data_IF_950980901397
#
_entry.id   IF_950980901397
#
_cell.length_a   1.000
_cell.length_b   1.000
_cell.length_c   1.000
_cell.angle_alpha   90.00
_cell.angle_beta   90.00
_cell.angle_gamma   90.00
#
_symmetry.space_group_name_H-M   'P 1'
#
loop_
_entity.id
_entity.type
_entity.pdbx_description
1 polymer ?
#
# COMPACT_ATOMS: atom_id res chain seq x y z
N UNK A 1 16.63 0.15 -6.36
CA UNK A 1 15.60 0.60 -5.24
C UNK A 1 15.44 2.07 -5.69
N UNK A 2 14.54 2.43 -5.72
CA UNK A 2 13.64 4.13 -5.88
C UNK A 2 12.83 4.08 -4.74
N UNK A 3 12.86 5.24 -4.56
CA UNK A 3 11.90 5.97 -3.36
C UNK A 3 10.64 6.67 -4.48
N UNK A 4 9.57 6.59 -4.50
CA UNK A 4 8.20 7.71 -4.91
C UNK A 4 7.52 7.87 -3.93
N UNK A 5 7.62 9.77 -4.01
CA UNK A 5 6.66 9.91 -2.72
C UNK A 5 5.88 10.79 -3.65
N UNK A 6 4.29 10.47 -2.79
CA UNK A 6 2.65 10.77 -3.06
C UNK A 6 2.47 11.80 -1.86
N UNK A 7 2.42 12.51 -2.27
CA UNK A 7 1.40 13.23 -1.69
C UNK A 7 -0.19 13.21 -1.58
N UNK A 8 -1.03 13.17 -0.53
CA UNK A 8 -2.20 13.17 -1.06
C UNK A 8 -3.41 14.36 0.05
N UNK A 9 -4.51 14.68 -0.57
CA UNK A 9 -4.93 15.77 -0.02
C UNK A 9 -6.47 15.48 -0.16
N UNK A 10 -7.03 14.91 1.03
CA UNK A 10 -8.17 14.88 0.99
C UNK A 10 -9.66 15.88 0.50
N UNK A 11 -10.67 15.66 0.42
CA UNK A 11 -11.87 16.31 -0.34
C UNK A 11 -12.28 17.00 0.96
N UNK A 12 -13.21 17.62 1.43
CA UNK A 12 -14.01 17.86 2.55
C UNK A 12 -14.69 16.74 2.74
N UNK A 13 -14.99 15.98 2.36
CA UNK A 13 -15.72 14.43 3.46
C UNK A 13 -14.76 14.15 3.67
N UNK A 14 -13.08 13.86 3.58
CA UNK A 14 -12.23 13.65 3.82
C UNK A 14 -11.79 12.08 3.46
N UNK A 15 -12.20 12.09 2.18
CA UNK A 15 -11.68 10.93 0.85
C UNK A 15 -10.67 11.65 0.57
N UNK A 16 -9.75 11.06 -0.48
CA UNK A 16 -8.99 11.15 -1.62
C UNK A 16 -8.48 9.91 -1.99
N UNK A 17 -8.04 9.86 -3.53
CA UNK A 17 -7.25 9.12 -4.19
C UNK A 17 -6.32 9.83 -4.84
N UNK A 18 -5.04 9.37 -4.86
CA UNK A 18 -3.87 9.30 -5.42
C UNK A 18 -3.30 8.39 -6.06
N UNK A 19 -2.12 8.75 -7.07
CA UNK A 19 -1.28 7.98 -7.95
C UNK A 19 0.22 7.80 -7.74
N UNK A 20 0.85 6.29 -7.73
CA UNK A 20 2.07 6.98 -8.17
C UNK A 20 2.11 7.14 -9.45
N UNK A 21 3.44 7.42 -10.25
CA UNK A 21 3.95 7.76 -11.53
C UNK A 21 3.55 5.66 -12.26
N UNK A 22 3.90 5.54 -13.63
CA UNK A 22 4.08 4.14 -14.01
C UNK A 22 5.38 3.99 -13.76
N UNK A 23 5.38 2.46 -12.87
CA UNK A 23 6.55 2.13 -11.90
C UNK A 23 6.92 0.33 -12.49
N UNK A 24 7.57 -0.12 -12.38
CA UNK A 24 7.87 -1.41 -12.43
C UNK A 24 9.05 -2.05 -11.37
N UNK A 25 8.98 -3.21 -11.06
CA UNK A 25 9.97 -3.67 -9.78
C UNK A 25 8.86 -4.20 -8.78
N UNK A 26 9.69 -4.77 -7.73
CA UNK A 26 8.93 -5.25 -6.49
C UNK A 26 8.88 -4.03 -5.32
N UNK A 27 7.75 -4.21 -4.74
CA UNK A 27 7.31 -3.44 -3.34
C UNK A 27 7.92 -3.81 -2.70
N UNK A 28 9.24 -2.94 -2.18
CA UNK A 28 10.06 -3.35 -0.72
C UNK A 28 9.18 -2.96 0.95
N UNK A 29 8.78 -1.84 0.92
CA UNK A 29 8.25 -0.76 1.49
C UNK A 29 7.07 0.10 1.33
N UNK A 30 6.29 0.31 2.22
CA UNK A 30 5.07 1.32 2.18
C UNK A 30 5.75 2.40 3.60
N UNK A 31 6.12 3.27 3.56
CA UNK A 31 5.93 4.37 4.99
C UNK A 31 4.98 5.09 4.49
N UNK A 32 3.89 5.45 5.38
CA UNK A 32 2.83 6.36 5.85
C UNK A 32 3.46 7.11 6.81
N UNK A 33 3.79 8.57 6.26
CA UNK A 33 4.15 9.84 6.92
C UNK A 33 2.66 10.55 7.90
N UNK A 34 2.44 10.75 8.68
CA UNK A 34 1.22 11.19 8.98
C UNK A 34 1.78 12.74 9.42
N UNK A 35 1.32 13.73 8.89
CA UNK A 35 1.36 15.02 8.59
C UNK A 35 0.45 15.45 8.91
N UNK A 36 -0.57 15.65 8.51
CA UNK A 36 -1.96 17.03 9.03
C UNK A 36 -3.28 15.93 9.06
N UNK A 37 -3.38 14.70 8.54
CA UNK A 37 -4.43 13.52 8.39
C UNK A 37 -4.98 13.27 9.34
N UNK A 38 -6.28 13.58 9.77
CA UNK A 38 -6.82 13.44 11.24
C UNK A 38 -6.53 11.81 12.25
N UNK A 39 -6.60 11.78 13.24
CA UNK A 39 -6.70 10.59 14.03
C UNK A 39 -7.78 9.69 13.31
N UNK A 40 -7.66 8.40 13.24
CA UNK A 40 -8.65 7.35 12.82
C UNK A 40 -8.36 7.44 11.25
N UNK A 41 -7.73 7.50 10.51
CA UNK A 41 -7.70 7.37 8.93
C UNK A 41 -7.50 6.29 8.57
N UNK A 42 -8.13 6.19 7.05
CA UNK A 42 -8.16 4.48 6.71
C UNK A 42 -7.39 4.81 5.36
N UNK A 43 -6.75 3.53 4.92
CA UNK A 43 -6.55 3.79 3.59
C UNK A 43 -6.24 2.59 2.71
N UNK A 44 -6.46 2.20 1.81
CA UNK A 44 -6.68 1.16 0.83
C UNK A 44 -5.74 1.37 -0.38
N UNK A 45 -4.30 0.31 -0.34
CA UNK A 45 -3.57 0.71 -1.59
C UNK A 45 -3.44 -0.51 -1.95
N UNK A 46 -3.46 -0.30 -3.13
CA UNK A 46 -3.44 -1.47 -4.19
C UNK A 46 -2.99 -0.92 -5.90
N UNK A 47 -2.19 -2.01 -6.64
CA UNK A 47 -2.21 -1.68 -8.08
C UNK A 47 -3.43 -1.77 -8.84
N UNK A 48 -2.91 -0.49 -9.63
CA UNK A 48 -4.33 0.09 -10.16
C UNK A 48 -4.59 -0.88 -10.93
N UNK A 49 -4.01 -1.18 -12.13
CA UNK A 49 -4.96 -2.17 -13.08
C UNK A 49 -5.20 -3.63 -12.66
N UNK A 50 -4.34 -4.11 -11.93
CA UNK A 50 -4.88 -5.59 -11.28
C UNK A 50 -5.51 -5.70 -10.19
N UNK A 51 -6.08 -4.46 -9.43
CA UNK A 51 -6.59 -4.20 -7.99
C UNK A 51 -5.49 -5.39 -6.94
N UNK A 52 -4.84 -5.71 -7.15
CA UNK A 52 -3.63 -6.48 -6.57
C UNK A 52 -3.59 -5.42 -4.92
N UNK A 53 -4.12 -6.26 -3.70
CA UNK A 53 -3.52 -5.62 -2.47
C UNK A 53 -2.04 -5.53 -2.40
N UNK A 54 -1.83 -4.14 -1.88
CA UNK A 54 -0.89 -3.99 -1.19
C UNK A 54 -0.39 -3.66 0.00
N UNK A 55 -1.45 -2.78 0.90
CA UNK A 55 -1.35 -2.30 2.02
C UNK A 55 -2.80 -1.76 2.38
N UNK A 56 -3.50 -2.33 3.55
CA UNK A 56 -4.94 -1.78 3.54
C UNK A 56 -4.58 -1.84 5.75
N UNK A 57 -4.96 -0.50 6.16
CA UNK A 57 -4.44 -0.23 7.50
C UNK A 57 -5.96 0.72 7.25
N UNK A 58 -6.24 0.53 8.75
CA UNK A 58 -7.71 1.30 9.44
C UNK A 58 -7.15 1.82 10.96
N UNK A 59 -7.81 2.72 10.97
CA UNK A 59 -8.21 3.55 12.43
C UNK A 59 -6.72 4.06 12.84
N UNK A 60 -5.93 4.59 11.75
CA UNK A 60 -4.15 5.46 12.28
C UNK A 60 -4.29 6.23 12.60
N UNK A 61 -3.18 6.19 14.13
CA UNK A 61 -3.09 7.27 14.24
C UNK A 61 -1.64 8.37 14.48
N UNK A 62 -0.86 7.33 13.66
CA UNK A 62 0.23 7.61 13.91
C UNK A 62 1.22 7.30 12.60
N UNK A 63 2.56 7.49 12.47
CA UNK A 63 3.30 7.60 11.25
C UNK A 63 3.30 5.91 10.96
N UNK A 64 3.79 5.00 10.14
CA UNK A 64 3.87 3.72 10.14
C UNK A 64 4.62 3.26 8.48
N UNK A 65 5.37 2.32 8.66
CA UNK A 65 6.17 1.78 8.20
C UNK A 65 5.71 0.49 8.00
N UNK A 66 5.26 -0.23 6.30
CA UNK A 66 5.40 -1.52 6.82
C UNK A 66 5.89 -2.36 5.68
N UNK A 67 6.11 -3.52 5.39
CA UNK A 67 6.97 -4.13 4.38
C UNK A 67 5.99 -5.24 3.97
N UNK A 68 5.20 -4.89 2.59
CA UNK A 68 3.99 -5.64 2.53
C UNK A 68 4.53 -7.06 1.72
N UNK A 69 4.00 -8.79 2.00
CA UNK A 69 4.37 -8.99 0.96
C UNK A 69 3.10 -10.40 0.57
N UNK A 70 3.28 -11.73 -0.15
CA UNK A 70 1.70 -12.03 -0.55
C UNK A 70 2.61 -13.35 -0.36
N UNK A 71 1.80 -14.38 -0.19
CA UNK A 71 2.22 -15.93 -0.55
C UNK A 71 2.58 -16.17 -2.00
N UNK A 72 3.25 -16.95 -1.75
CA UNK A 72 4.03 -17.57 -2.84
C UNK A 72 2.85 -18.65 -3.23
N UNK A 73 2.62 -19.49 -4.41
CA UNK A 73 1.58 -20.33 -4.61
C UNK A 73 2.17 -21.30 -5.88
N UNK A 74 1.66 -22.61 -5.66
CA UNK A 74 2.11 -23.50 -6.80
C UNK A 74 1.27 -23.69 -7.72
N UNK A 75 1.29 -24.18 -8.68
CA UNK A 75 -0.02 -24.03 -10.13
C UNK A 75 -1.12 -24.51 -9.68
N UNK A 76 -1.34 -24.98 -8.55
CA UNK A 76 -3.36 -25.08 -8.14
C UNK A 76 -3.60 -23.89 -7.29
N UNK A 77 -2.58 -22.79 -7.56
CA UNK A 77 -3.14 -21.69 -6.61
C UNK A 77 -2.83 -21.89 -5.17
N UNK A 78 -2.82 -22.58 -4.47
CA UNK A 78 -2.64 -23.14 -3.02
C UNK A 78 -1.29 -22.48 -2.91
N UNK A 79 -0.64 -21.83 -1.31
CA UNK A 79 -0.08 -21.04 -1.00
C UNK A 79 1.26 -22.07 -0.54
N UNK A 80 2.10 -21.89 -1.19
CA UNK A 80 3.42 -22.60 -0.69
C UNK A 80 3.79 -22.35 0.98
N UNK A 81 4.39 -23.98 1.40
CA UNK A 81 4.20 -23.18 3.20
C UNK A 81 5.74 -23.80 3.35
N UNK A 82 6.03 -23.53 4.36
CA UNK A 82 7.65 -24.34 4.81
C UNK A 82 7.69 -25.23 5.09
N UNK A 83 6.37 -25.93 5.89
CA UNK A 83 5.46 -26.88 6.25
C UNK A 83 4.26 -27.43 6.01
N UNK A 84 3.86 -28.62 6.26
CA UNK A 84 2.46 -29.08 5.80
C UNK A 84 1.74 -28.48 7.44
N UNK A 85 0.28 -27.79 6.68
CA UNK A 85 -0.34 -26.37 7.89
C UNK A 85 0.49 -25.57 8.45
N UNK A 86 2.38 -25.32 7.93
CA UNK A 86 2.58 -24.24 8.34
C UNK A 86 2.27 -22.67 7.79
N UNK A 87 3.07 -21.96 8.16
CA UNK A 87 3.47 -20.21 7.36
C UNK A 87 3.63 -20.17 5.93
N UNK A 88 3.11 -19.79 5.09
CA UNK A 88 3.20 -19.16 3.96
C UNK A 88 4.25 -18.82 3.40
N UNK A 89 5.38 -19.56 2.60
CA UNK A 89 5.95 -18.63 2.03
C UNK A 89 5.80 -17.75 1.48
N UNK A 90 6.40 -16.13 2.12
CA UNK A 90 5.78 -14.95 1.24
C UNK A 90 6.89 -14.32 0.28
N UNK A 91 6.64 -13.15 -0.31
CA UNK A 91 7.59 -12.80 -1.33
C UNK A 91 7.25 -11.41 -1.93
N UNK A 92 7.50 -10.35 -2.08
CA UNK A 92 7.10 -9.20 -2.48
C UNK A 92 6.21 -8.79 -3.60
N UNK A 93 5.86 -8.09 -3.46
CA UNK A 93 4.71 -7.96 -4.40
C UNK A 93 5.24 -6.99 -5.91
N UNK A 94 5.26 -7.57 -6.85
CA UNK A 94 5.82 -7.12 -7.93
C UNK A 94 4.54 -5.89 -8.72
N UNK A 95 5.29 -5.20 -9.74
CA UNK A 95 4.11 -4.21 -9.57
C UNK A 95 5.24 -4.08 -11.61
N UNK A 96 4.38 -4.56 -12.17
CA UNK A 96 4.70 -4.25 -13.79
C UNK A 96 4.20 -3.45 -14.88
N UNK A 97 4.86 -2.37 -14.52
CA UNK A 97 4.24 -1.08 -15.73
C UNK A 97 3.24 -0.74 -15.27
N UNK A 98 2.77 -0.49 -14.22
CA UNK A 98 1.65 -0.02 -13.59
C UNK A 98 1.80 1.33 -12.44
N UNK A 99 0.65 1.79 -11.98
CA UNK A 99 0.43 2.73 -10.89
C UNK A 99 0.44 2.02 -9.62
N UNK A 100 0.21 2.20 -8.80
CA UNK A 100 0.18 2.27 -7.01
C UNK A 100 -1.11 3.27 -6.94
N UNK A 101 -2.13 2.88 -5.89
CA UNK A 101 -3.18 3.33 -6.10
C UNK A 101 -3.31 3.61 -4.73
N UNK A 102 -3.67 4.84 -4.42
CA UNK A 102 -3.82 5.24 -2.89
C UNK A 102 -5.40 5.62 -2.52
N UNK A 103 -6.26 4.94 -1.87
CA UNK A 103 -7.40 5.71 -1.49
C UNK A 103 -7.69 5.57 0.05
N UNK A 104 -7.87 7.07 0.68
CA UNK A 104 -7.91 7.43 1.94
C UNK A 104 -9.62 7.47 2.26
N UNK A 105 -9.91 6.99 3.35
CA UNK A 105 -10.68 7.75 4.22
C UNK A 105 -10.72 8.18 5.22
N UNK A 106 -11.70 9.13 6.01
CA UNK A 106 -11.55 9.50 7.10
C UNK A 106 -10.22 10.64 7.25
N UNK A 107 -9.68 10.73 6.47
CA UNK A 107 -8.40 11.90 6.44
C UNK A 107 -8.27 12.83 6.59
N UNK A 108 -10.36 13.88 7.36
CA UNK A 108 -10.64 15.08 7.71
C UNK A 108 -11.00 15.62 6.44
N UNK A 109 -11.27 17.03 6.94
CA UNK A 109 -12.03 17.84 6.00
C UNK A 109 -10.26 18.40 5.49
N UNK A 110 -10.17 18.59 3.71
CA UNK A 110 -9.15 18.94 3.24
C UNK A 110 -7.41 18.90 3.76
N UNK A 111 -7.22 17.79 4.52
CA UNK A 111 -5.88 17.59 5.12
C UNK A 111 -5.26 17.07 4.32
N UNK A 112 -3.70 16.25 4.58
CA UNK A 112 -2.95 16.00 3.92
C UNK A 112 -1.91 14.87 4.32
N UNK A 113 -1.91 13.99 3.80
CA UNK A 113 -0.67 12.99 4.03
C UNK A 113 0.31 12.87 3.33
N UNK A 114 1.45 11.58 3.40
CA UNK A 114 2.20 11.85 2.58
C UNK A 114 2.82 10.12 2.72
N UNK A 115 2.74 9.24 1.20
CA UNK A 115 3.26 8.36 1.20
C UNK A 115 4.33 8.05 1.23
N UNK A 116 5.65 7.42 0.97
CA UNK A 116 6.72 6.59 0.34
C UNK A 116 6.66 5.56 -0.09
N UNK A 117 6.36 4.80 -1.49
CA UNK A 117 6.35 3.37 -1.93
C UNK A 117 8.18 3.60 -2.52
N UNK A 118 9.00 2.60 -1.52
CA UNK A 118 10.25 2.02 -1.95
C UNK A 118 9.59 0.55 -2.91
N UNK A 119 10.79 0.87 -4.50
CA UNK A 119 10.36 -0.02 -5.34
C UNK A 119 11.56 -0.49 -5.64
N UNK A 120 12.18 -2.08 -5.99
CA UNK A 120 13.75 -2.40 -6.12
C UNK A 120 13.70 -2.51 -7.33
#
# INVERSE_FOLDING_TARGET
MKRYKVTVTTAADGTATAYTPRLSGEVHAVHYVKTDFADGVDFTITSEATGQGIWTDTNINASEVVQPRVPTHDQTGAALLYAAGGTAVADRIAVANDRIKIEVAQGGDTKVGTFHILVN
#
